data_IF_606805037405
#
_entry.id   IF_606805037405
#
_cell.length_a   1.000
_cell.length_b   1.000
_cell.length_c   1.000
_cell.angle_alpha   90.00
_cell.angle_beta   90.00
_cell.angle_gamma   90.00
#
_symmetry.space_group_name_H-M   'P 1'
#
loop_
_entity.id
_entity.type
_entity.pdbx_description
1 polymer ?
#
# COMPACT_ATOMS: atom_id res chain seq x y z
N UNK A 1 10.42 2.14 -42.83
CA UNK A 1 9.43 2.77 -42.40
C UNK A 1 9.14 1.28 -41.36
N UNK A 2 9.06 2.53 -40.19
CA UNK A 2 8.60 1.95 -39.11
C UNK A 2 7.16 1.81 -38.82
N UNK A 3 5.70 1.70 -38.56
CA UNK A 3 4.47 1.99 -38.47
C UNK A 3 4.50 2.60 -37.09
N UNK A 4 4.39 3.47 -37.23
CA UNK A 4 4.14 4.20 -35.73
C UNK A 4 2.09 4.51 -36.01
N UNK A 5 1.78 3.05 -34.89
CA UNK A 5 0.68 2.36 -34.86
C UNK A 5 0.04 3.50 -33.66
N UNK A 6 -0.07 4.48 -33.75
CA UNK A 6 -0.69 5.47 -32.62
C UNK A 6 -2.38 4.66 -32.04
N UNK A 7 -1.99 3.78 -30.86
CA UNK A 7 -3.14 3.01 -30.57
C UNK A 7 -3.82 4.01 -30.00
N UNK A 8 -4.74 4.57 -30.11
CA UNK A 8 -6.15 5.37 -29.43
C UNK A 8 -5.77 5.32 -27.94
N UNK A 9 -4.94 5.69 -26.91
CA UNK A 9 -4.93 5.52 -25.64
C UNK A 9 -6.18 6.67 -25.16
N UNK A 10 -7.44 5.76 -24.48
CA UNK A 10 -8.34 6.71 -24.05
C UNK A 10 -8.73 6.43 -22.93
N UNK A 11 -8.11 7.57 -22.35
CA UNK A 11 -8.46 7.78 -20.63
C UNK A 11 -9.95 7.61 -20.38
N UNK A 12 -10.26 6.94 -19.41
CA UNK A 12 -12.11 6.60 -18.75
C UNK A 12 -11.81 6.85 -17.86
N UNK A 13 -12.49 7.94 -17.29
CA UNK A 13 -12.60 7.92 -15.50
C UNK A 13 -13.85 6.96 -14.85
N UNK A 14 -13.06 5.97 -13.35
CA UNK A 14 -13.99 5.02 -13.20
C UNK A 14 -15.09 5.57 -12.17
N UNK A 15 -16.36 5.43 -13.02
CA UNK A 15 -17.36 5.48 -12.31
C UNK A 15 -17.48 5.19 -11.12
N UNK A 16 -17.66 5.79 -9.61
CA UNK A 16 -17.46 5.10 -8.62
C UNK A 16 -16.55 4.01 -8.01
N UNK A 17 -15.22 4.22 -8.97
CA UNK A 17 -13.92 3.15 -9.14
C UNK A 17 -14.52 1.92 -9.55
N UNK A 18 -15.55 1.70 -10.38
CA UNK A 18 -15.93 0.67 -11.60
C UNK A 18 -15.72 0.94 -12.69
N UNK A 19 -15.47 0.05 -13.41
CA UNK A 19 -14.73 0.15 -14.54
C UNK A 19 -16.10 -0.44 -15.82
N UNK A 20 -16.42 0.01 -16.79
CA UNK A 20 -17.86 -0.33 -17.24
C UNK A 20 -17.60 -0.79 -18.82
N UNK A 21 -17.44 -2.34 -18.85
CA UNK A 21 -17.68 -2.54 -20.61
C UNK A 21 -19.14 -3.13 -20.79
N UNK A 22 -19.29 -1.62 -21.98
CA UNK A 22 -21.15 -1.70 -22.40
C UNK A 22 -20.32 -2.27 -24.20
N UNK A 23 -21.36 -3.23 -24.42
CA UNK A 23 -21.43 -3.65 -25.12
C UNK A 23 -22.95 -3.69 -25.74
N UNK A 24 -23.34 -3.21 -27.00
CA UNK A 24 -25.00 -3.39 -27.99
C UNK A 24 -24.99 -5.02 -27.84
N UNK A 25 -26.37 -5.18 -27.36
CA UNK A 25 -26.94 -6.45 -28.11
C UNK A 25 -27.07 -6.71 -28.86
N UNK A 26 -27.42 -8.12 -29.63
CA UNK A 26 -27.18 -8.22 -30.75
C UNK A 26 -28.67 -8.15 -31.35
N UNK A 27 -29.07 -7.47 -32.47
CA UNK A 27 -30.81 -7.65 -32.39
C UNK A 27 -31.28 -8.64 -33.58
N UNK A 28 -32.51 -9.20 -33.16
CA UNK A 28 -33.26 -10.45 -34.02
C UNK A 28 -32.09 -11.47 -33.76
N UNK A 29 -31.56 -11.86 -32.29
CA UNK A 29 -30.92 -12.99 -32.22
C UNK A 29 -31.82 -13.76 -31.39
N UNK A 30 -32.26 -14.60 -31.19
CA UNK A 30 -33.27 -15.62 -29.61
C UNK A 30 -32.06 -16.10 -28.73
N UNK A 31 -30.84 -16.82 -29.25
CA UNK A 31 -30.00 -17.21 -28.45
C UNK A 31 -28.39 -16.66 -28.92
N UNK A 32 -28.01 -16.32 -27.65
CA UNK A 32 -26.22 -15.87 -27.77
C UNK A 32 -25.22 -15.60 -26.40
N UNK A 33 -24.16 -16.06 -26.26
CA UNK A 33 -23.57 -15.34 -25.47
C UNK A 33 -22.88 -14.88 -26.03
N UNK A 34 -22.07 -13.72 -24.65
CA UNK A 34 -21.60 -12.56 -24.82
C UNK A 34 -20.53 -13.20 -23.30
N UNK A 35 -19.28 -13.00 -24.13
CA UNK A 35 -17.78 -13.31 -23.02
C UNK A 35 -16.96 -12.25 -22.45
N UNK A 36 -16.51 -12.20 -21.44
CA UNK A 36 -15.28 -11.21 -21.20
C UNK A 36 -14.41 -11.69 -20.83
N UNK A 37 -12.99 -11.61 -21.35
CA UNK A 37 -12.19 -12.46 -21.31
C UNK A 37 -10.85 -11.36 -20.51
N UNK A 38 -9.96 -12.38 -19.78
CA UNK A 38 -8.52 -11.34 -19.21
C UNK A 38 -7.40 -12.14 -19.53
N UNK A 39 -6.40 -11.59 -19.76
CA UNK A 39 -5.28 -12.10 -20.54
C UNK A 39 -5.01 -12.54 -21.64
N UNK A 40 -3.85 -12.75 -22.34
CA UNK A 40 -3.42 -13.47 -23.35
C UNK A 40 -3.93 -14.85 -23.68
N UNK A 41 -4.04 -15.71 -22.61
CA UNK A 41 -4.48 -17.07 -22.12
C UNK A 41 -6.07 -16.75 -22.11
N UNK A 42 -6.75 -15.69 -22.69
CA UNK A 42 -8.03 -15.43 -22.68
C UNK A 42 -8.84 -16.47 -21.75
N UNK A 43 -8.85 -16.00 -20.27
CA UNK A 43 -9.30 -16.46 -18.86
C UNK A 43 -10.55 -15.92 -19.07
N UNK A 44 -11.72 -16.60 -18.65
CA UNK A 44 -13.00 -16.30 -18.95
C UNK A 44 -13.08 -16.05 -17.54
N UNK A 45 -13.92 -13.99 -17.43
CA UNK A 45 -13.92 -13.53 -16.17
C UNK A 45 -15.37 -13.40 -15.52
N UNK A 46 -16.63 -13.27 -16.90
CA UNK A 46 -17.62 -12.75 -16.95
C UNK A 46 -18.39 -13.38 -18.23
N UNK A 47 -19.23 -13.94 -18.11
CA UNK A 47 -20.49 -14.51 -19.05
C UNK A 47 -22.01 -14.22 -19.30
N UNK A 48 -22.63 -14.10 -20.27
CA UNK A 48 -23.88 -13.54 -20.23
C UNK A 48 -24.26 -14.55 -21.25
N UNK A 49 -24.81 -15.94 -20.78
CA UNK A 49 -25.80 -16.63 -22.05
C UNK A 49 -27.45 -16.22 -21.49
N UNK A 50 -28.17 -15.93 -23.13
CA UNK A 50 -29.33 -15.48 -23.23
C UNK A 50 -29.99 -16.78 -24.11
N UNK A 51 -31.09 -17.34 -23.57
CA UNK A 51 -31.86 -18.21 -24.06
C UNK A 51 -33.02 -17.54 -24.79
N UNK A 52 -34.11 -18.58 -25.24
CA UNK A 52 -35.24 -18.05 -25.76
C UNK A 52 -35.97 -17.63 -24.41
N UNK A 53 -35.64 -18.74 -23.29
CA UNK A 53 -36.45 -19.01 -22.02
C UNK A 53 -36.05 -18.40 -20.37
N UNK A 54 -34.48 -18.37 -20.74
CA UNK A 54 -34.03 -17.75 -19.87
C UNK A 54 -32.32 -16.87 -20.13
N UNK A 55 -32.13 -16.17 -19.17
CA UNK A 55 -31.35 -14.98 -19.16
C UNK A 55 -30.11 -15.47 -17.86
N UNK A 56 -28.90 -16.11 -18.10
CA UNK A 56 -28.09 -16.55 -17.11
C UNK A 56 -26.83 -15.64 -17.36
N UNK A 57 -26.37 -15.34 -15.81
CA UNK A 57 -25.28 -14.49 -15.82
C UNK A 57 -24.14 -15.57 -14.92
N UNK A 58 -23.11 -15.82 -15.68
CA UNK A 58 -22.39 -16.37 -14.96
C UNK A 58 -20.80 -15.72 -14.52
N UNK A 59 -19.81 -15.59 -13.48
CA UNK A 59 -19.10 -14.98 -13.06
C UNK A 59 -17.88 -15.80 -12.34
N UNK A 60 -16.79 -15.88 -12.85
CA UNK A 60 -15.52 -16.62 -12.25
C UNK A 60 -15.28 -16.32 -11.47
N UNK A 61 -14.82 -14.56 -11.40
CA UNK A 61 -14.39 -14.35 -10.25
C UNK A 61 -15.33 -13.11 -9.83
N UNK A 62 -14.50 -13.01 -8.18
CA UNK A 62 -15.50 -11.89 -7.84
C UNK A 62 -15.56 -10.53 -7.81
N UNK A 63 -14.88 -9.55 -8.80
CA UNK A 63 -14.32 -8.48 -8.97
C UNK A 63 -15.36 -7.94 -10.22
N UNK A 64 -15.66 -9.17 -10.55
CA UNK A 64 -16.55 -9.08 -12.47
C UNK A 64 -18.07 -9.52 -12.58
N UNK A 65 -19.00 -8.52 -12.81
CA UNK A 65 -20.63 -8.59 -12.45
C UNK A 65 -21.07 -7.91 -14.15
N UNK A 66 -22.03 -9.20 -14.71
CA UNK A 66 -22.91 -8.45 -15.53
C UNK A 66 -24.19 -7.86 -15.43
N UNK A 67 -24.73 -7.10 -15.94
CA UNK A 67 -25.94 -6.27 -15.89
C UNK A 67 -26.23 -6.66 -16.88
N UNK A 68 -27.25 -6.96 -17.69
CA UNK A 68 -28.14 -6.96 -19.23
C UNK A 68 -29.06 -5.92 -19.15
N UNK A 69 -29.52 -5.59 -20.03
CA UNK A 69 -30.43 -4.24 -20.63
C UNK A 69 -30.94 -4.97 -21.60
N UNK A 70 -32.35 -4.50 -22.49
CA UNK A 70 -33.30 -4.78 -23.59
C UNK A 70 -32.27 -4.40 -24.50
N UNK A 71 -31.12 -3.51 -24.72
CA UNK A 71 -30.14 -2.74 -25.84
C UNK A 71 -28.79 -2.88 -25.50
N UNK A 72 -28.07 -3.16 -24.38
CA UNK A 72 -27.07 -3.49 -24.42
C UNK A 72 -26.88 -4.24 -23.00
N UNK A 73 -25.72 -4.82 -22.96
CA UNK A 73 -24.94 -5.72 -22.04
C UNK A 73 -23.74 -4.51 -21.28
N UNK A 74 -23.54 -4.74 -20.18
CA UNK A 74 -22.66 -4.49 -19.16
C UNK A 74 -21.54 -5.25 -18.42
N UNK A 75 -20.69 -5.07 -18.47
CA UNK A 75 -20.02 -6.17 -17.59
C UNK A 75 -18.95 -5.29 -16.56
N UNK A 76 -19.13 -5.49 -15.88
CA UNK A 76 -18.65 -4.09 -14.52
C UNK A 76 -17.55 -4.49 -13.50
N UNK A 77 -16.28 -4.38 -13.72
CA UNK A 77 -15.13 -4.61 -12.73
C UNK A 77 -15.12 -3.52 -12.07
N UNK A 78 -15.35 -4.13 -10.64
CA UNK A 78 -15.32 -3.47 -9.17
C UNK A 78 -13.53 -3.97 -8.57
N UNK A 79 -13.59 -2.85 -7.38
CA UNK A 79 -12.58 -2.95 -6.75
C UNK A 79 -11.08 -3.59 -7.33
N UNK A 80 -11.06 -2.94 -8.70
CA UNK A 80 -10.06 -2.94 -9.26
C UNK A 80 -8.14 -2.60 -8.50
N UNK A 81 -7.27 -3.33 -8.80
CA UNK A 81 -5.66 -3.03 -8.31
C UNK A 81 -5.33 -3.42 -9.41
N UNK A 82 -3.98 -3.48 -9.45
CA UNK A 82 -2.93 -3.67 -9.97
C UNK A 82 -2.88 -4.80 -10.89
N UNK A 83 -2.79 -6.11 -9.35
CA UNK A 83 -3.33 -7.37 -10.19
C UNK A 83 -4.14 -7.37 -11.58
N UNK A 84 -5.24 -6.51 -11.57
CA UNK A 84 -6.08 -6.53 -12.59
C UNK A 84 -5.79 -5.85 -13.94
N UNK A 85 -4.79 -4.99 -13.70
CA UNK A 85 -4.41 -4.85 -15.11
C UNK A 85 -3.95 -5.89 -15.88
N UNK A 86 -4.43 -6.13 -16.80
CA UNK A 86 -3.89 -7.16 -18.38
C UNK A 86 -4.67 -6.18 -19.35
N UNK A 87 -4.50 -7.12 -20.40
CA UNK A 87 -5.36 -6.88 -21.77
C UNK A 87 -7.10 -7.60 -21.66
N UNK A 88 -8.20 -7.13 -22.10
CA UNK A 88 -9.44 -8.14 -21.78
C UNK A 88 -10.21 -7.77 -23.32
N UNK A 89 -10.85 -9.12 -23.91
CA UNK A 89 -11.01 -9.60 -24.80
C UNK A 89 -12.64 -9.79 -24.41
N UNK A 90 -13.56 -9.39 -25.16
CA UNK A 90 -15.20 -9.42 -25.55
C UNK A 90 -14.72 -10.50 -26.73
N UNK A 91 -15.54 -11.40 -26.79
CA UNK A 91 -16.47 -12.30 -27.60
C UNK A 91 -17.70 -12.30 -27.53
N UNK A 92 -18.39 -12.39 -28.83
CA UNK A 92 -20.08 -12.41 -29.01
C UNK A 92 -20.21 -13.87 -29.52
N UNK A 93 -21.06 -14.40 -28.93
CA UNK A 93 -21.37 -15.56 -29.73
C UNK A 93 -22.91 -16.32 -30.13
N UNK A 94 -23.14 -16.28 -31.22
CA UNK A 94 -24.48 -16.31 -31.60
C UNK A 94 -25.13 -17.59 -32.42
N UNK A 95 -25.83 -18.37 -31.74
CA UNK A 95 -26.19 -19.76 -31.83
C UNK A 95 -27.36 -19.59 -33.26
N UNK A 96 -28.74 -18.64 -32.46
CA UNK A 96 -29.44 -18.80 -33.13
C UNK A 96 -30.18 -17.03 -33.40
N UNK A 97 -30.73 -17.04 -34.32
CA UNK A 97 -30.63 -18.03 -35.99
C UNK A 97 -29.60 -18.81 -36.28
N UNK A 98 -29.18 -19.15 -37.04
CA UNK A 98 -28.04 -19.94 -37.61
C UNK A 98 -28.07 -19.17 -38.62
N UNK A 99 -26.62 -19.24 -39.22
CA UNK A 99 -25.51 -19.83 -39.03
C UNK A 99 -25.00 -19.60 -37.26
N UNK A 100 -23.77 -20.65 -37.09
CA UNK A 100 -23.31 -19.93 -35.95
C UNK A 100 -22.27 -19.01 -36.29
N UNK A 101 -21.81 -18.24 -35.22
CA UNK A 101 -21.71 -16.92 -35.51
C UNK A 101 -20.74 -16.38 -34.32
N UNK A 102 -19.19 -16.84 -34.68
CA UNK A 102 -18.03 -15.60 -33.14
C UNK A 102 -17.34 -14.97 -33.81
N UNK A 103 -17.81 -13.17 -32.92
CA UNK A 103 -17.31 -12.82 -33.23
C UNK A 103 -16.48 -11.56 -31.79
N UNK A 104 -15.20 -12.13 -31.47
CA UNK A 104 -14.47 -11.56 -30.74
C UNK A 104 -13.84 -10.17 -30.91
N UNK A 105 -14.20 -9.19 -29.90
CA UNK A 105 -13.64 -7.36 -30.36
C UNK A 105 -11.80 -7.50 -30.49
N UNK A 106 -11.46 -6.06 -30.96
CA UNK A 106 -10.43 -6.44 -30.78
C UNK A 106 -9.49 -6.36 -28.83
N UNK A 107 -8.81 -6.23 -28.70
CA UNK A 107 -7.89 -6.55 -27.60
C UNK A 107 -8.22 -5.00 -26.94
N UNK A 108 -8.76 -4.94 -25.67
CA UNK A 108 -8.55 -3.57 -24.68
C UNK A 108 -7.95 -3.82 -23.74
N UNK A 109 -6.43 -2.94 -23.53
CA UNK A 109 -5.39 -3.15 -22.71
C UNK A 109 -6.33 -2.04 -21.55
N UNK A 110 -6.44 -2.21 -20.58
CA UNK A 110 -7.10 -1.95 -19.02
C UNK A 110 -5.92 -1.63 -18.06
N UNK A 111 -5.09 -0.18 -18.14
CA UNK A 111 -4.65 0.59 -17.24
C UNK A 111 -5.04 1.15 -15.88
N UNK A 112 -5.05 0.60 -14.43
CA UNK A 112 -5.75 0.82 -13.11
C UNK A 112 -4.69 1.71 -12.95
N UNK A 113 -4.52 3.09 -13.02
CA UNK A 113 -4.07 4.16 -12.00
C UNK A 113 -3.67 3.80 -10.27
N UNK A 114 -3.35 3.33 -9.86
CA UNK A 114 -3.01 3.60 -8.05
C UNK A 114 -3.26 4.79 -8.13
N UNK A 115 -4.41 4.93 -7.05
CA UNK A 115 -3.92 6.26 -6.16
C UNK A 115 -2.96 5.94 -5.29
N UNK A 116 -1.87 6.44 -5.64
CA UNK A 116 -1.18 6.49 -5.07
C UNK A 116 -1.29 6.82 -3.37
N UNK A 117 -1.55 5.88 -2.07
CA UNK A 117 -1.45 5.97 -0.74
C UNK A 117 -0.77 6.80 -0.50
N UNK A 118 -0.82 8.02 -0.83
CA UNK A 118 0.65 9.06 0.00
C UNK A 118 0.58 9.11 1.43
N UNK A 119 1.52 8.49 2.10
CA UNK A 119 1.68 7.69 3.26
C UNK A 119 0.66 6.17 3.60
N UNK A 120 1.61 4.94 3.29
CA UNK A 120 0.94 4.17 4.16
C UNK A 120 1.23 4.20 5.77
N UNK A 121 -0.21 4.68 6.64
CA UNK A 121 -0.35 5.13 7.68
C UNK A 121 -0.27 3.93 8.58
N UNK A 122 0.80 2.86 8.26
CA UNK A 122 1.32 2.05 9.06
C UNK A 122 2.49 2.33 9.36
N UNK A 123 3.39 2.99 8.48
CA UNK A 123 4.77 2.98 9.48
C UNK A 123 4.96 4.69 10.09
N UNK A 124 3.97 5.61 9.49
CA UNK A 124 4.15 6.79 10.05
C UNK A 124 4.22 6.83 11.58
N UNK A 125 2.81 5.75 12.45
CA UNK A 125 2.89 6.01 13.53
C UNK A 125 4.65 5.54 14.80
N UNK A 126 4.42 4.53 13.99
CA UNK A 126 5.71 3.86 14.50
C UNK A 126 7.10 4.75 14.67
N UNK A 127 7.30 5.40 13.48
CA UNK A 127 8.79 6.44 13.41
C UNK A 127 8.46 7.84 14.39
N UNK A 128 7.23 8.38 14.23
CA UNK A 128 6.20 9.30 15.38
C UNK A 128 7.06 9.02 16.60
N UNK A 129 6.22 7.53 17.07
CA UNK A 129 6.84 7.04 18.52
C UNK A 129 8.14 7.03 18.91
N UNK A 130 9.08 6.60 17.78
CA UNK A 130 10.33 6.49 18.30
C UNK A 130 11.00 7.81 17.58
N UNK A 131 10.67 8.93 17.54
CA UNK A 131 11.29 10.28 17.53
C UNK A 131 10.97 10.85 19.02
N UNK A 132 9.89 10.67 19.31
CA UNK A 132 9.28 11.24 20.42
C UNK A 132 10.16 10.71 21.58
N UNK A 133 10.29 8.97 21.53
CA UNK A 133 11.17 8.22 22.53
C UNK A 133 12.65 9.47 22.99
N UNK A 134 12.90 8.92 21.27
CA UNK A 134 14.69 9.56 21.76
C UNK A 134 14.37 11.07 21.62
N UNK A 135 14.23 11.60 21.85
CA UNK A 135 14.31 13.55 21.94
C UNK A 135 13.91 13.19 23.38
N UNK A 136 12.88 12.40 24.33
CA UNK A 136 12.68 12.57 25.91
C UNK A 136 14.21 11.96 26.30
N UNK A 137 14.75 11.01 25.96
CA UNK A 137 16.03 10.32 26.36
C UNK A 137 16.95 11.24 26.59
N UNK A 138 17.04 12.12 25.30
CA UNK A 138 18.42 13.23 24.70
C UNK A 138 18.01 14.47 26.12
N UNK A 139 16.96 14.74 26.10
CA UNK A 139 16.67 16.14 27.39
C UNK A 139 16.77 15.23 28.75
N UNK A 140 16.29 13.92 28.69
CA UNK A 140 16.80 13.36 30.23
C UNK A 140 18.10 13.25 30.34
N UNK A 141 18.95 12.58 29.90
CA UNK A 141 20.60 13.09 29.61
C UNK A 141 21.10 14.49 29.90
N UNK A 142 20.85 14.74 28.88
CA UNK A 142 20.96 16.49 29.59
C UNK A 142 20.65 17.15 30.86
N UNK A 143 19.49 16.88 31.29
CA UNK A 143 19.21 17.34 32.54
C UNK A 143 20.31 16.43 34.08
N UNK A 144 20.64 15.11 33.71
CA UNK A 144 21.51 14.34 34.35
C UNK A 144 22.65 14.50 34.12
N UNK A 145 23.56 14.72 32.80
CA UNK A 145 24.96 15.33 33.04
C UNK A 145 24.77 16.84 33.86
N UNK A 146 23.93 17.48 33.51
CA UNK A 146 24.05 18.86 34.42
C UNK A 146 23.35 18.76 35.99
N UNK A 147 23.01 17.91 36.36
CA UNK A 147 22.88 17.64 37.42
C UNK A 147 24.29 17.07 38.83
N UNK A 148 24.93 15.66 37.60
CA UNK A 148 25.89 15.52 38.05
C UNK A 148 27.01 16.49 37.82
N UNK A 149 27.21 17.54 37.28
CA UNK A 149 28.37 18.10 37.08
C UNK A 149 27.92 19.27 38.51
N UNK A 150 26.81 19.39 38.73
CA UNK A 150 26.43 20.53 39.71
C UNK A 150 26.97 19.73 41.04
N UNK A 151 26.75 18.56 41.37
CA UNK A 151 27.62 17.63 42.50
C UNK A 151 28.75 17.61 42.28
N UNK A 152 29.46 17.24 41.22
CA UNK A 152 31.13 17.19 41.30
C UNK A 152 31.36 18.43 42.08
N UNK A 153 31.08 19.87 40.93
CA UNK A 153 31.59 21.27 41.83
C UNK A 153 31.04 21.71 43.32
N UNK A 154 30.19 20.83 43.36
CA UNK A 154 29.87 21.03 45.30
C UNK A 154 31.32 19.74 45.76
N UNK A 155 31.55 19.14 45.41
CA UNK A 155 32.21 17.73 45.77
C UNK A 155 33.83 19.05 45.91
N UNK A 156 34.56 19.14 45.43
CA UNK A 156 35.72 20.52 44.76
C UNK A 156 35.76 21.05 45.88
N UNK A 157 34.87 21.68 46.21
CA UNK A 157 35.07 23.06 46.81
C UNK A 157 34.98 23.27 48.36
N UNK A 158 34.68 22.19 49.00
CA UNK A 158 34.97 21.62 50.25
C UNK A 158 36.52 20.93 50.77
N UNK A 159 37.28 20.71 49.70
CA UNK A 159 38.75 19.93 50.48
C UNK A 159 39.76 21.00 49.99
N UNK A 160 39.99 22.30 50.44
CA UNK A 160 40.72 23.01 50.68
C UNK A 160 40.48 23.85 52.34
N UNK A 161 40.59 22.92 53.40
CA UNK A 161 40.61 23.31 54.42
C UNK A 161 41.98 22.86 55.07
N UNK A 162 42.97 23.49 54.93
CA UNK A 162 44.25 23.65 55.85
C UNK A 162 44.57 22.16 56.27
N UNK A 163 45.84 22.02 55.61
CA UNK A 163 46.75 20.88 55.41
C UNK A 163 48.45 21.80 56.15
N UNK A 164 48.24 22.42 57.21
CA UNK A 164 49.38 23.22 57.84
C UNK A 164 49.23 22.89 59.17
N UNK A 165 49.58 21.14 59.48
CA UNK A 165 49.78 21.14 60.51
C UNK A 165 51.09 20.19 60.78
N UNK A 166 52.17 20.98 60.83
CA UNK A 166 53.49 19.91 61.41
C UNK A 166 53.76 19.12 62.69
N UNK A 167 53.95 17.72 62.44
CA UNK A 167 54.17 17.33 63.48
C UNK A 167 55.60 17.18 64.21
N UNK A 168 55.31 17.69 65.30
CA UNK A 168 56.90 17.91 66.57
C UNK A 168 57.49 17.05 66.97
N UNK A 169 58.82 16.70 66.25
CA UNK A 169 59.57 15.93 66.68
C UNK A 169 59.83 15.64 67.72
N UNK A 170 59.60 14.00 68.29
CA UNK A 170 59.03 13.69 69.40
C UNK A 170 60.62 13.93 70.23
N UNK A 171 60.88 14.62 71.38
CA UNK A 171 62.59 15.13 71.88
C UNK A 171 62.46 13.34 73.47
N UNK A 172 63.67 12.98 73.24
CA UNK A 172 63.91 11.82 74.38
C UNK A 172 64.06 12.85 75.16
N UNK A 173 63.22 12.01 76.51
CA UNK A 173 63.65 12.89 77.65
C UNK A 173 64.59 11.86 78.49
N UNK A 174 65.73 13.24 78.83
CA UNK A 174 67.01 13.45 79.14
C UNK A 174 67.10 12.42 80.55
N UNK A 175 68.28 11.39 80.67
CA UNK A 175 68.37 10.60 81.71
C UNK A 175 69.30 11.45 82.74
N UNK A 176 68.40 11.33 84.03
CA UNK A 176 68.81 11.60 85.23
C UNK A 176 69.79 11.21 85.53
N UNK A 177 71.13 11.76 86.10
CA UNK A 177 72.33 11.16 87.20
C UNK A 177 72.12 10.94 88.10
N UNK A 178 72.34 9.66 88.86
CA UNK A 178 73.26 9.35 89.79
C UNK A 178 73.62 10.37 90.83
N UNK A 179 73.07 10.23 92.13
CA UNK A 179 73.90 10.57 93.38
C UNK A 179 73.38 9.57 94.36
#
# INVERSE_FOLDING_TARGET
>A
DQAHISDDQVMVEFENGNFHFTFPNPKNVSEFSMTLFKGHEKKEICALHLSKETVIFQSNVTYCQTQNSSSSTTFILKDLERKHIDVYTYCLEIFLPPPYIECCLKETYLYVQDKEDCFSFGLVPWVIIGVIIFAVFCVCCVVACCLRNKNQNCESNSLEYNSEYMPMAAVNAAKKPRI
#
